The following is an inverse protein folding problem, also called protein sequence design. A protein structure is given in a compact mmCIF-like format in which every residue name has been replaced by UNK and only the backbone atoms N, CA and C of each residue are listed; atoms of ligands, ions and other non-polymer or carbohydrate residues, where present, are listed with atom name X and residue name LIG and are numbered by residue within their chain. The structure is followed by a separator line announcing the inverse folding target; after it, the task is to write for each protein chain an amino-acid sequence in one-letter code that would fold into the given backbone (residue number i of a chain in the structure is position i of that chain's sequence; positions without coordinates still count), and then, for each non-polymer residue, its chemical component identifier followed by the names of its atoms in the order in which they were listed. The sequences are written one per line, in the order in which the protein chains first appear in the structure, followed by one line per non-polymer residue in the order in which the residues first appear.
data_IF_809272574739
#
_entry.id   IF_809272574739
#
_cell.length_a   1.000
_cell.length_b   1.000
_cell.length_c   1.000
_cell.angle_alpha   90.00
_cell.angle_beta   90.00
_cell.angle_gamma   90.00
#
_symmetry.space_group_name_H-M   'P 1'
#
loop_
_entity.id
_entity.type
_entity.pdbx_description
1 polymer ?
#
# COMPACT_ATOMS: atom_id res chain seq x y z
N UNK A 1 -12.34 14.39 9.25
CA UNK A 1 -12.98 12.78 10.30
C UNK A 1 -14.50 13.81 10.47
N UNK A 2 -15.36 13.14 10.19
CA UNK A 2 -17.10 13.42 10.61
C UNK A 2 -17.92 12.52 10.91
N UNK A 3 -18.29 12.98 11.56
CA UNK A 3 -20.13 11.77 11.98
C UNK A 3 -21.06 11.93 11.30
N UNK A 4 -21.40 10.83 10.24
CA UNK A 4 -22.43 11.37 9.41
C UNK A 4 -23.46 10.97 10.00
N UNK A 5 -23.23 10.18 11.16
CA UNK A 5 -24.96 9.57 12.29
C UNK A 5 -23.94 8.97 13.58
N UNK A 6 -24.65 8.79 14.25
CA UNK A 6 -24.35 8.68 15.50
C UNK A 6 -23.43 6.93 15.24
N UNK A 7 -23.33 6.08 14.39
CA UNK A 7 -22.58 4.70 14.15
C UNK A 7 -21.86 5.14 13.36
N UNK A 8 -21.90 5.70 12.13
CA UNK A 8 -21.83 6.60 10.74
C UNK A 8 -20.14 7.26 11.41
N UNK A 9 -18.58 6.87 11.01
CA UNK A 9 -17.92 7.89 11.12
C UNK A 9 -17.50 8.14 9.35
N UNK A 10 -16.80 8.90 8.86
CA UNK A 10 -16.77 9.14 7.51
C UNK A 10 -14.96 9.98 7.95
N UNK A 11 -13.90 8.92 6.87
CA UNK A 11 -12.99 9.61 7.09
C UNK A 11 -12.75 9.81 5.42
N UNK A 12 -11.84 11.28 5.02
CA UNK A 12 -11.25 11.03 4.06
C UNK A 12 -9.84 11.53 4.04
N UNK A 13 -9.29 10.95 3.17
CA UNK A 13 -7.90 10.41 2.52
C UNK A 13 -7.59 11.09 1.43
N UNK A 14 -7.10 12.19 1.21
CA UNK A 14 -6.49 12.93 -0.41
C UNK A 14 -5.66 12.54 -0.97
N UNK A 15 -4.58 11.82 0.20
CA UNK A 15 -3.28 11.11 -0.47
C UNK A 15 -2.80 9.89 0.61
N UNK A 16 -1.99 9.00 -0.10
CA UNK A 16 -1.11 8.13 0.73
C UNK A 16 0.20 8.45 1.03
N UNK A 17 0.66 9.97 0.37
CA UNK A 17 2.35 10.01 -0.18
C UNK A 17 3.16 9.92 1.14
N UNK A 18 2.57 10.73 2.49
CA UNK A 18 2.88 11.29 3.61
C UNK A 18 2.42 9.89 4.72
N UNK A 19 3.31 8.77 5.03
CA UNK A 19 3.19 8.11 5.93
C UNK A 19 2.88 8.19 7.61
N UNK A 20 3.49 9.73 7.76
CA UNK A 20 3.23 10.19 8.83
C UNK A 20 2.22 10.85 9.17
N UNK A 21 1.40 11.24 8.07
CA UNK A 21 0.12 12.16 8.37
C UNK A 21 -1.26 11.34 8.49
N UNK A 22 -0.99 9.62 7.91
CA UNK A 22 -1.96 8.64 8.01
C UNK A 22 -1.70 8.13 9.87
N UNK A 23 -0.90 7.75 10.07
CA UNK A 23 -0.61 7.29 11.54
C UNK A 23 -0.59 8.82 12.64
N UNK A 24 -0.39 9.83 12.38
CA UNK A 24 -1.02 11.05 13.10
C UNK A 24 -2.37 11.02 13.15
N UNK A 25 -2.71 10.84 12.21
CA UNK A 25 -4.78 11.21 12.08
C UNK A 25 -5.09 9.90 12.69
N UNK A 26 -4.49 8.78 12.63
CA UNK A 26 -5.54 7.18 13.11
C UNK A 26 -5.26 7.54 14.71
N UNK A 27 -3.85 8.09 15.30
CA UNK A 27 -3.99 7.90 16.38
C UNK A 27 -4.63 9.29 17.50
N UNK A 28 -4.82 9.98 16.23
CA UNK A 28 -5.26 11.20 16.98
C UNK A 28 -7.19 10.77 17.02
N UNK A 29 -7.51 9.63 16.57
CA UNK A 29 -8.87 9.29 15.93
C UNK A 29 -9.09 7.86 16.57
N UNK A 30 -8.61 7.46 17.70
CA UNK A 30 -8.31 6.20 17.71
C UNK A 30 -9.48 5.69 18.68
N UNK A 31 -9.81 6.37 19.39
CA UNK A 31 -11.12 5.95 20.52
C UNK A 31 -12.51 6.09 19.13
N UNK A 32 -12.66 7.29 18.39
CA UNK A 32 -13.69 7.09 17.62
C UNK A 32 -13.72 6.37 16.72
N UNK A 33 -12.71 5.63 16.12
CA UNK A 33 -12.32 4.59 15.21
C UNK A 33 -12.71 3.32 16.21
N UNK A 34 -12.53 3.31 17.14
CA UNK A 34 -12.86 2.12 18.19
C UNK A 34 -14.16 2.00 18.89
N UNK A 35 -15.23 3.27 18.20
CA UNK A 35 -16.67 3.13 18.82
C UNK A 35 -17.47 3.47 17.93
N UNK A 36 -17.25 3.56 16.15
CA UNK A 36 -18.06 3.32 15.74
C UNK A 36 -18.10 2.04 15.05
N UNK A 37 -19.70 2.20 14.34
CA UNK A 37 -20.27 0.83 13.95
C UNK A 37 -19.88 0.54 12.23
N UNK A 38 -20.06 2.26 11.71
CA UNK A 38 -19.67 1.96 10.82
C UNK A 38 -18.54 2.80 10.12
N UNK A 39 -17.66 2.66 9.15
CA UNK A 39 -16.84 2.93 9.56
C UNK A 39 -16.80 3.35 7.14
N UNK A 40 -16.90 4.45 6.63
CA UNK A 40 -16.81 5.22 5.35
C UNK A 40 -15.52 5.90 5.27
N UNK A 41 -13.92 5.16 4.54
CA UNK A 41 -13.12 5.82 3.83
C UNK A 41 -13.43 5.86 2.77
N UNK A 42 -13.45 7.23 2.10
CA UNK A 42 -13.74 8.62 1.05
C UNK A 42 -12.28 8.70 0.27
N UNK A 43 -11.98 8.21 -0.60
CA UNK A 43 -10.73 7.93 -1.31
C UNK A 43 -10.48 8.75 -2.56
N UNK A 44 -12.57 9.08 -3.08
CA UNK A 44 -12.55 9.29 -4.44
C UNK A 44 -11.80 10.50 -5.29
N UNK A 45 -10.75 11.50 -3.94
CA UNK A 45 -9.76 12.39 -4.78
C UNK A 45 -8.52 11.83 -4.13
N UNK A 46 -8.27 10.25 -4.15
CA UNK A 46 -7.08 10.23 -3.86
C UNK A 46 -6.23 9.61 -4.88
N UNK A 47 -5.28 10.02 -5.12
CA UNK A 47 -4.64 9.79 -6.07
C UNK A 47 -3.24 8.42 -5.87
N UNK A 48 -3.67 7.56 -4.66
CA UNK A 48 -2.03 7.09 -3.73
C UNK A 48 -1.57 7.75 -3.44
N UNK A 49 -0.26 6.51 -3.54
CA UNK A 49 1.23 7.27 -2.43
C UNK A 49 1.56 5.83 -2.16
N UNK A 50 2.33 5.76 -0.74
CA UNK A 50 2.86 5.32 -0.39
C UNK A 50 2.06 3.95 0.43
N UNK A 51 2.01 2.43 0.46
CA UNK A 51 1.13 0.82 0.67
C UNK A 51 1.44 1.93 1.86
N UNK A 52 2.43 1.73 2.71
CA UNK A 52 2.66 1.86 4.52
C UNK A 52 1.77 3.05 5.10
N UNK A 53 1.43 3.91 4.27
CA UNK A 53 0.09 4.82 4.75
C UNK A 53 -0.93 3.71 4.89
N UNK A 54 -1.56 3.60 4.12
CA UNK A 54 -2.72 2.67 3.86
C UNK A 54 -2.77 1.21 5.11
N UNK A 55 -1.56 0.37 5.26
CA UNK A 55 -1.50 -0.82 6.17
C UNK A 55 -1.94 -0.14 7.36
N UNK A 56 -1.17 0.90 8.03
CA UNK A 56 -1.71 1.17 9.33
C UNK A 56 -3.26 1.91 9.24
N UNK A 57 -4.09 1.41 8.64
CA UNK A 57 -5.48 1.28 8.42
C UNK A 57 -6.61 -0.10 8.63
N UNK A 58 -5.30 -0.76 8.45
CA UNK A 58 -5.43 -2.45 8.77
C UNK A 58 -6.10 -2.49 10.01
N UNK A 59 -5.49 -2.25 10.91
CA UNK A 59 -5.19 -2.68 12.09
C UNK A 59 -6.95 -2.45 12.93
N UNK A 60 -7.88 -1.10 12.18
CA UNK A 60 -9.11 -0.82 12.23
C UNK A 60 -10.30 -1.03 11.30
N UNK A 61 -10.37 -2.06 10.57
CA UNK A 61 -11.15 -2.28 9.40
C UNK A 61 -11.09 -3.79 9.50
N UNK A 62 -10.34 -4.87 9.63
CA UNK A 62 -10.14 -5.83 10.30
C UNK A 62 -10.37 -6.26 11.59
N UNK A 63 -11.25 -7.70 12.15
CA UNK A 63 -11.80 -7.81 13.50
C UNK A 63 -9.77 -8.94 13.65
N UNK A 64 -9.92 -9.02 14.74
CA UNK A 64 -8.55 -9.96 15.68
C UNK A 64 -8.61 -11.11 14.88
N UNK A 65 -7.41 -11.95 14.67
CA UNK A 65 -7.12 -12.67 14.08
C UNK A 65 -7.70 -13.09 12.58
N UNK A 66 -8.01 -11.71 12.00
CA UNK A 66 -8.23 -11.93 10.27
C UNK A 66 -7.22 -11.14 9.68
N UNK A 67 -7.25 -11.04 8.59
CA UNK A 67 -6.16 -9.99 7.76
C UNK A 67 -6.92 -10.16 6.05
N UNK A 68 -6.52 -9.37 5.16
CA UNK A 68 -6.72 -8.99 4.01
C UNK A 68 -6.67 -10.69 3.57
N UNK A 69 -7.15 -10.85 2.72
CA UNK A 69 -7.40 -12.48 1.28
C UNK A 69 -5.87 -11.53 0.82
N UNK A 70 -5.43 -12.64 0.28
CA UNK A 70 -4.00 -12.99 -0.85
C UNK A 70 -4.67 -13.98 -1.87
N UNK A 71 -5.25 -13.93 -1.73
CA UNK A 71 -5.20 -14.18 -3.63
C UNK A 71 -5.07 -14.28 -4.42
N UNK A 72 -3.99 -14.98 -4.85
CA UNK A 72 -2.59 -14.01 -5.43
C UNK A 72 -3.49 -13.89 -7.17
N UNK A 73 -3.70 -12.60 -7.31
CA UNK A 73 -4.12 -12.12 -8.48
C UNK A 73 -2.74 -11.85 -9.78
N UNK A 74 -2.82 -12.89 -10.25
CA UNK A 74 -1.61 -12.84 -10.95
C UNK A 74 -1.26 -11.67 -11.88
N UNK A 75 -0.66 -10.56 -12.01
CA UNK A 75 -0.52 -8.87 -12.47
C UNK A 75 -0.27 -9.62 -13.58
N UNK A 76 -0.35 -8.53 -14.88
CA UNK A 76 0.23 -8.36 -15.91
C UNK A 76 0.92 -6.91 -15.87
N UNK A 77 2.21 -7.05 -15.79
CA UNK A 77 3.04 -6.07 -16.09
C UNK A 77 3.63 -6.01 -17.28
N UNK A 78 3.88 -4.28 -18.20
CA UNK A 78 4.31 -3.64 -19.08
C UNK A 78 5.76 -3.32 -19.10
N UNK A 79 6.43 -4.48 -19.54
CA UNK A 79 7.83 -4.11 -20.26
C UNK A 79 8.23 -4.22 -21.55
N UNK A 80 7.53 -2.95 -22.30
CA UNK A 80 8.15 -2.89 -23.64
C UNK A 80 9.14 -2.00 -23.07
N UNK A 81 10.23 -1.48 -24.12
CA UNK A 81 11.23 -0.90 -24.10
C UNK A 81 11.33 0.29 -23.38
N UNK A 82 10.16 1.12 -23.89
CA UNK A 82 10.15 2.16 -23.14
C UNK A 82 10.03 2.28 -21.76
N UNK A 83 8.86 1.85 -21.64
CA UNK A 83 8.62 1.11 -19.94
C UNK A 83 9.71 0.71 -19.09
N UNK A 84 10.47 -0.33 -19.49
CA UNK A 84 11.75 -1.14 -18.71
C UNK A 84 12.75 0.38 -18.59
N UNK A 85 13.19 1.38 -19.70
CA UNK A 85 13.51 2.07 -19.45
C UNK A 85 13.48 3.21 -18.58
N UNK A 86 12.14 3.83 -18.72
CA UNK A 86 11.65 4.53 -17.82
C UNK A 86 11.85 4.29 -16.55
N UNK A 87 11.72 2.91 -16.28
CA UNK A 87 11.77 2.16 -14.62
C UNK A 87 12.80 2.65 -14.28
N UNK A 88 13.78 1.97 -15.02
CA UNK A 88 15.40 1.79 -14.66
C UNK A 88 15.65 3.28 -14.20
N UNK A 89 15.52 4.26 -15.15
CA UNK A 89 15.73 5.74 -15.33
C UNK A 89 15.57 6.37 -13.93
N UNK A 90 14.36 6.09 -13.28
CA UNK A 90 13.37 6.61 -12.00
C UNK A 90 14.29 6.12 -10.85
N UNK A 91 14.84 4.39 -10.51
CA UNK A 91 15.25 3.76 -9.76
C UNK A 91 16.69 4.46 -9.58
N UNK A 92 17.55 4.82 -10.79
CA UNK A 92 18.93 5.64 -10.86
C UNK A 92 18.93 6.80 -10.27
N UNK A 93 17.51 7.70 -10.67
CA UNK A 93 17.19 9.05 -10.21
C UNK A 93 17.06 9.38 -9.03
N UNK A 94 16.24 7.90 -8.16
CA UNK A 94 15.86 8.05 -6.47
C UNK A 94 16.97 7.14 -5.97
N UNK A 95 18.14 6.02 -6.33
CA UNK A 95 19.03 5.60 -5.20
C UNK A 95 19.85 7.20 -5.68
N UNK A 96 20.24 8.07 -5.92
CA UNK A 96 20.93 8.98 -5.40
C UNK A 96 20.85 9.84 -4.17
N UNK A 97 19.77 9.78 -3.57
CA UNK A 97 18.95 10.25 -2.69
C UNK A 97 18.63 9.27 -1.46
N UNK A 98 18.65 7.73 -1.19
CA UNK A 98 18.45 7.02 -0.72
C UNK A 98 20.14 6.08 -0.20
N UNK A 99 19.81 5.83 1.19
CA UNK A 99 21.10 5.33 1.61
C UNK A 99 20.30 3.62 2.68
N UNK A 100 18.98 3.57 2.57
CA UNK A 100 18.26 2.46 2.78
C UNK A 100 19.26 1.09 2.13
N UNK A 101 19.60 -0.07 2.53
CA UNK A 101 19.86 -1.02 1.69
C UNK A 101 19.19 -1.92 1.48
N UNK A 102 17.74 -1.68 2.23
CA UNK A 102 17.06 -2.70 1.58
C UNK A 102 15.93 -2.19 0.45
N UNK A 103 15.99 -0.86 0.36
CA UNK A 103 15.34 -0.17 -0.37
C UNK A 103 16.38 -0.14 -1.41
N UNK A 104 17.65 -0.31 -1.63
CA UNK A 104 18.55 -0.14 -2.65
C UNK A 104 18.40 -1.56 -3.33
N UNK A 105 18.35 -2.79 -2.78
CA UNK A 105 18.18 -4.27 -2.66
C UNK A 105 17.11 -4.32 -3.67
N UNK A 106 15.88 -3.90 -3.69
CA UNK A 106 14.53 -3.58 -4.23
C UNK A 106 14.79 -2.93 -5.88
N UNK A 107 15.69 -1.60 -5.47
CA UNK A 107 15.84 -0.96 -7.08
C UNK A 107 16.27 -2.28 -7.79
N UNK A 108 18.00 -2.72 -7.41
CA UNK A 108 18.57 -3.77 -8.35
C UNK A 108 17.38 -4.93 -8.76
N UNK A 109 16.60 -5.55 -7.96
CA UNK A 109 15.58 -6.32 -8.67
C UNK A 109 14.52 -6.25 -9.36
N UNK A 110 14.23 -4.90 -9.18
CA UNK A 110 13.58 -3.87 -10.10
C UNK A 110 14.06 -3.80 -11.69
N UNK A 111 15.53 -3.19 -11.57
CA UNK A 111 16.50 -2.78 -13.02
C UNK A 111 16.65 -4.26 -12.96
N UNK A 112 16.86 -5.33 -12.40
CA UNK A 112 17.05 -6.53 -13.34
C UNK A 112 16.18 -7.26 -13.92
N UNK A 113 14.98 -7.31 -13.27
CA UNK A 113 13.31 -7.68 -13.80
C UNK A 113 13.03 -7.17 -15.38
N UNK A 114 13.77 -5.53 -15.02
CA UNK A 114 13.01 -4.64 -16.15
C UNK A 114 13.81 -4.92 -17.64
N UNK A 115 15.05 -5.09 -17.24
CA UNK A 115 15.96 -6.02 -18.40
C UNK A 115 16.00 -7.33 -18.45
N UNK A 116 15.36 -7.94 -18.00
CA UNK A 116 15.04 -9.66 -18.49
C UNK A 116 13.75 -9.81 -18.88
N UNK A 117 12.87 -8.61 -18.81
CA UNK A 117 11.42 -8.98 -19.81
C UNK A 117 11.57 -7.68 -20.57
N UNK A 118 12.64 -6.98 -21.14
CA UNK A 118 12.44 -6.13 -21.87
C UNK A 118 11.78 -6.25 -23.47
N UNK A 119 11.19 -5.83 -23.63
CA UNK A 119 10.41 -5.67 -24.81
C UNK A 119 8.95 -6.89 -25.35
N UNK A 120 9.32 -7.34 -23.95
CA UNK A 120 8.30 -9.09 -24.13
C UNK A 120 6.53 -8.16 -23.96
N UNK A 121 6.32 -6.88 -23.65
CA UNK A 121 5.22 -6.32 -23.42
C UNK A 121 4.38 -6.58 -21.90
N UNK A 122 3.54 -7.26 -21.99
CA UNK A 122 2.70 -7.56 -20.69
C UNK A 122 3.66 -9.19 -20.38
N UNK A 123 3.60 -9.38 -19.18
CA UNK A 123 4.05 -10.64 -18.34
C UNK A 123 3.29 -10.70 -17.40
N UNK A 124 3.09 -11.94 -17.36
CA UNK A 124 2.27 -12.08 -15.53
C UNK A 124 3.53 -12.59 -14.74
N UNK A 125 2.75 -11.74 -13.61
CA UNK A 125 4.14 -12.06 -12.84
C UNK A 125 2.92 -12.38 -11.64
N UNK A 126 3.94 -13.69 -10.73
CA UNK A 126 3.29 -13.91 -9.58
C UNK A 126 3.51 -13.40 -8.34
N UNK A 127 2.87 -12.70 -7.32
CA UNK A 127 3.45 -12.27 -6.27
C UNK A 127 2.48 -12.63 -5.24
N UNK A 128 2.51 -13.93 -5.26
CA UNK A 128 1.26 -15.04 -3.98
C UNK A 128 1.95 -14.65 -2.66
N UNK A 129 3.21 -15.04 -2.95
CA UNK A 129 4.22 -15.02 -1.84
C UNK A 129 4.75 -13.88 -0.84
N UNK A 130 4.81 -13.13 -1.84
CA UNK A 130 5.40 -11.53 -1.00
C UNK A 130 4.12 -11.10 -0.49
N UNK A 131 2.62 -10.93 -1.31
CA UNK A 131 1.30 -10.47 -0.23
C UNK A 131 1.51 -11.92 0.97
N UNK A 132 1.56 -12.53 0.53
CA UNK A 132 0.87 -13.84 2.39
C UNK A 132 2.12 -12.90 3.33
N UNK A 133 3.37 -12.97 2.60
CA UNK A 133 4.15 -12.56 3.82
C UNK A 133 3.89 -10.85 4.24
N UNK A 134 2.48 -10.89 3.40
CA UNK A 134 2.88 -8.77 4.05
C UNK A 134 1.33 -8.79 4.58
N UNK A 135 0.80 -9.91 4.34
CA UNK A 135 -0.76 -9.76 5.19
C UNK A 135 -0.39 -10.60 6.60
N UNK A 136 0.72 -11.65 6.77
CA UNK A 136 1.58 -12.24 7.59
C UNK A 136 1.64 -11.07 9.17
N UNK A 137 2.11 -10.08 8.73
CA UNK A 137 2.50 -9.00 9.28
C UNK A 137 1.48 -8.29 10.03
N UNK A 138 0.13 -8.40 9.79
CA UNK A 138 -0.39 -7.69 10.06
C UNK A 138 -1.90 -8.67 10.83
N UNK A 139 -1.65 -7.82 12.05
CA UNK A 139 -3.00 -8.35 12.99
C UNK A 139 -3.88 -7.39 13.32
N UNK A 140 -5.43 -8.10 13.28
CA UNK A 140 -6.23 -7.09 13.56
C UNK A 140 -6.27 -6.55 15.09
N UNK A 141 -7.25 -5.33 14.96
CA UNK A 141 -7.33 -5.02 16.71
C UNK A 141 -8.92 -5.17 16.94
N UNK A 142 -8.88 -5.86 18.40
CA UNK A 142 -10.39 -5.40 18.85
C UNK A 142 -11.00 -4.09 18.47
N UNK A 143 -11.76 -4.12 17.48
CA UNK A 143 -12.76 -2.95 17.25
C UNK A 143 -14.17 -3.68 17.44
N UNK A 144 -14.90 -2.68 18.03
CA UNK A 144 -16.08 -3.06 18.48
C UNK A 144 -17.12 -3.68 17.57
#
# INVERSE_FOLDING_TARGET
MEEVDKETLRITLPSFVKVDGTLDFVKNYEEKLKACTNLIIDVRNNHGGNGKSFSNLLPYIFPPDEHPSTDGELKELNYTDRNSELFIQLCQQLRKNITDEETLKFFDSIEEECEKYRGQGFVTMDFSDELEAEALKFEGTDSP
#
